data_IF_314279197752
#
_entry.id   IF_314279197752
#
_cell.length_a   1.000
_cell.length_b   1.000
_cell.length_c   1.000
_cell.angle_alpha   90.00
_cell.angle_beta   90.00
_cell.angle_gamma   90.00
#
_symmetry.space_group_name_H-M   'P 1'
#
loop_
_entity.id
_entity.type
_entity.pdbx_description
1 polymer ?
#
# COMPACT_ATOMS: atom_id res chain seq x y z
N UNK A 1 15.33 -49.87 -45.86
CA UNK A 1 13.51 -49.77 -45.42
C UNK A 1 13.17 -48.38 -44.68
N UNK A 2 13.45 -47.20 -45.32
CA UNK A 2 12.98 -45.86 -45.20
C UNK A 2 11.35 -45.29 -44.41
N UNK A 3 11.99 -45.41 -43.31
CA UNK A 3 10.25 -45.47 -42.22
C UNK A 3 10.30 -43.83 -42.28
N UNK A 4 9.37 -43.44 -43.32
CA UNK A 4 9.13 -42.01 -43.28
C UNK A 4 7.73 -41.62 -42.60
N UNK A 5 8.30 -41.28 -41.24
CA UNK A 5 6.90 -40.93 -40.45
C UNK A 5 5.95 -39.44 -41.46
N UNK A 6 4.98 -39.61 -41.82
CA UNK A 6 4.05 -38.64 -42.65
C UNK A 6 3.93 -37.97 -41.50
N UNK A 7 4.06 -37.02 -41.13
CA UNK A 7 3.80 -35.90 -40.14
C UNK A 7 2.09 -35.43 -41.15
N UNK A 8 1.10 -36.09 -40.58
CA UNK A 8 0.04 -35.91 -40.88
C UNK A 8 -0.75 -34.42 -39.90
N UNK A 9 -0.42 -33.27 -40.34
CA UNK A 9 -0.93 -31.90 -40.26
C UNK A 9 -2.22 -31.85 -40.38
N UNK A 10 -3.36 -31.84 -39.18
CA UNK A 10 -4.54 -31.67 -38.99
C UNK A 10 -4.78 -30.02 -39.12
N UNK A 11 -5.54 -29.71 -39.60
CA UNK A 11 -6.27 -28.72 -39.34
C UNK A 11 -7.67 -28.46 -38.18
N UNK A 12 -7.90 -27.51 -37.20
CA UNK A 12 -8.95 -27.39 -36.67
C UNK A 12 -9.51 -26.15 -36.67
N UNK A 13 -10.40 -25.92 -36.58
CA UNK A 13 -10.90 -24.26 -37.32
C UNK A 13 -11.80 -24.59 -35.92
N UNK A 14 -11.47 -23.28 -34.75
CA UNK A 14 -11.97 -23.07 -33.41
C UNK A 14 -12.96 -21.51 -34.09
N UNK A 15 -14.00 -21.98 -33.69
CA UNK A 15 -14.86 -20.08 -33.10
C UNK A 15 -14.48 -19.65 -31.94
N UNK A 16 -13.87 -18.74 -31.72
CA UNK A 16 -13.62 -17.81 -30.99
C UNK A 16 -14.68 -16.81 -30.66
N UNK A 17 -14.99 -15.88 -29.24
CA UNK A 17 -15.32 -14.95 -28.85
C UNK A 17 -15.17 -14.14 -28.06
N UNK A 18 -14.99 -12.75 -28.03
CA UNK A 18 -14.61 -11.71 -26.86
C UNK A 18 -15.65 -12.50 -25.97
N UNK A 19 -15.43 -11.71 -24.69
CA UNK A 19 -15.52 -11.96 -23.30
C UNK A 19 -17.64 -11.60 -23.47
N UNK A 20 -17.88 -10.35 -23.94
CA UNK A 20 -18.94 -9.59 -24.45
C UNK A 20 -20.14 -10.52 -24.90
N UNK A 21 -19.34 -11.19 -26.19
CA UNK A 21 -20.17 -12.09 -26.98
C UNK A 21 -20.21 -13.27 -26.04
N UNK A 22 -20.34 -14.04 -25.24
CA UNK A 22 -20.31 -15.00 -24.40
C UNK A 22 -21.57 -15.07 -23.31
N UNK A 23 -22.38 -16.12 -23.65
CA UNK A 23 -23.60 -15.94 -22.11
C UNK A 23 -22.67 -15.87 -21.13
N UNK A 24 -23.95 -15.14 -20.31
CA UNK A 24 -24.12 -15.14 -18.65
C UNK A 24 -22.79 -16.48 -18.09
N UNK A 25 -23.45 -17.41 -18.38
CA UNK A 25 -22.97 -18.61 -17.93
C UNK A 25 -21.54 -19.36 -18.17
N UNK A 26 -20.89 -18.39 -19.74
CA UNK A 26 -19.58 -19.13 -20.28
C UNK A 26 -18.88 -17.78 -19.26
N UNK A 27 -19.45 -16.63 -19.00
CA UNK A 27 -18.40 -15.34 -18.41
C UNK A 27 -18.44 -15.73 -17.04
N UNK A 28 -19.10 -16.19 -16.47
CA UNK A 28 -18.63 -16.62 -14.99
C UNK A 28 -18.00 -17.41 -15.19
N UNK A 29 -18.13 -18.80 -15.79
CA UNK A 29 -16.98 -19.69 -16.10
C UNK A 29 -15.63 -19.14 -16.30
N UNK A 30 -15.80 -18.18 -17.34
CA UNK A 30 -14.52 -17.51 -17.80
C UNK A 30 -13.86 -16.73 -16.17
N UNK A 31 -14.55 -16.09 -15.37
CA UNK A 31 -13.92 -15.73 -14.26
C UNK A 31 -13.13 -16.57 -13.13
N UNK A 32 -14.17 -17.18 -13.00
CA UNK A 32 -13.81 -18.59 -12.67
C UNK A 32 -12.36 -19.35 -12.61
N UNK A 33 -12.40 -19.54 -13.63
CA UNK A 33 -11.20 -19.84 -14.42
C UNK A 33 -9.62 -18.98 -14.12
N UNK A 34 -10.17 -17.56 -14.33
CA UNK A 34 -9.36 -16.66 -14.22
C UNK A 34 -8.65 -16.27 -13.15
N UNK A 35 -9.72 -16.88 -12.14
CA UNK A 35 -9.23 -16.54 -10.31
C UNK A 35 -8.42 -17.55 -10.53
N UNK A 36 -8.74 -19.19 -10.42
CA UNK A 36 -8.29 -20.51 -10.10
C UNK A 36 -6.62 -20.41 -10.90
N UNK A 37 -6.39 -19.46 -11.54
CA UNK A 37 -5.45 -19.66 -12.37
C UNK A 37 -4.21 -18.48 -11.60
N UNK A 38 -4.67 -18.06 -10.17
CA UNK A 38 -3.73 -16.75 -9.44
C UNK A 38 -3.11 -16.22 -10.32
N UNK A 39 -3.11 -15.45 -11.94
CA UNK A 39 -2.08 -14.85 -12.57
C UNK A 39 -2.08 -13.56 -11.84
N UNK A 40 -3.13 -13.12 -11.06
CA UNK A 40 -3.22 -11.43 -11.04
C UNK A 40 -2.11 -10.92 -9.46
N UNK A 41 -2.25 -12.14 -8.55
CA UNK A 41 -1.60 -11.88 -6.77
C UNK A 41 -0.31 -11.77 -7.07
N UNK A 42 0.35 -12.34 -8.22
CA UNK A 42 1.79 -12.29 -7.88
C UNK A 42 2.39 -10.60 -8.47
N UNK A 43 1.60 -9.95 -9.23
CA UNK A 43 2.24 -8.46 -9.48
C UNK A 43 1.84 -7.39 -8.77
N UNK A 44 0.93 -7.34 -7.60
CA UNK A 44 0.84 -6.32 -6.89
C UNK A 44 1.33 -7.54 -5.24
N UNK A 45 1.53 -8.67 -5.33
CA UNK A 45 2.48 -9.16 -3.82
C UNK A 45 3.97 -8.36 -4.33
N UNK A 46 4.76 -8.15 -5.13
CA UNK A 46 5.73 -7.80 -5.45
C UNK A 46 5.83 -6.27 -4.52
N UNK A 47 5.24 -4.82 -5.40
CA UNK A 47 4.88 -3.69 -5.32
C UNK A 47 4.50 -3.62 -3.12
N UNK A 48 3.56 -4.75 -2.71
CA UNK A 48 3.63 -4.28 -1.27
C UNK A 48 4.50 -4.96 -0.92
N UNK A 49 5.69 -6.41 -1.26
CA UNK A 49 6.96 -6.68 -0.34
C UNK A 49 7.66 -5.27 -0.69
N UNK A 50 7.73 -4.71 -1.70
CA UNK A 50 8.81 -3.81 -2.08
C UNK A 50 8.66 -2.49 -0.94
N UNK A 51 7.14 -1.96 -0.75
CA UNK A 51 6.88 -1.23 0.18
C UNK A 51 6.92 -1.66 1.47
N UNK A 52 6.48 -2.59 2.30
CA UNK A 52 6.68 -3.10 3.17
C UNK A 52 8.38 -3.13 3.57
N UNK A 53 8.84 -3.46 2.89
CA UNK A 53 10.72 -4.19 2.72
C UNK A 53 11.14 -2.25 3.31
N UNK A 54 11.05 -1.49 2.39
CA UNK A 54 11.01 -0.10 2.82
C UNK A 54 10.69 0.64 3.88
N UNK A 55 9.30 0.56 4.89
CA UNK A 55 9.18 0.98 5.88
C UNK A 55 9.89 0.20 7.21
N UNK A 56 10.11 -1.18 7.10
CA UNK A 56 10.77 -2.31 7.83
C UNK A 56 12.27 -1.23 7.74
N UNK A 57 13.01 -1.20 6.89
CA UNK A 57 13.88 -0.41 6.81
C UNK A 57 14.05 0.74 7.62
N UNK A 58 13.49 1.72 7.20
CA UNK A 58 12.95 3.08 7.47
C UNK A 58 13.01 3.17 8.89
N UNK A 59 12.39 2.01 9.71
CA UNK A 59 12.21 1.83 11.33
C UNK A 59 13.54 1.13 11.89
N UNK A 60 14.20 0.23 11.03
CA UNK A 60 14.78 -0.71 11.66
C UNK A 60 14.45 -1.38 11.83
N UNK A 61 13.40 -2.13 11.71
CA UNK A 61 12.56 -3.71 12.26
C UNK A 61 13.06 -4.71 12.20
N UNK A 62 12.76 -5.36 12.61
CA UNK A 62 12.34 -7.17 12.11
C UNK A 62 11.32 -7.93 11.51
N UNK A 63 11.73 -8.94 11.01
CA UNK A 63 10.34 -9.34 10.20
C UNK A 63 10.50 -10.76 11.42
N UNK A 64 10.05 -12.03 10.95
CA UNK A 64 9.54 -13.02 11.32
C UNK A 64 9.40 -13.91 10.08
N UNK A 65 8.87 -14.38 9.77
CA UNK A 65 8.40 -15.33 8.75
C UNK A 65 7.30 -14.50 7.65
N UNK A 66 6.73 -13.67 7.96
CA UNK A 66 6.01 -12.79 7.20
C UNK A 66 6.50 -11.42 7.69
N UNK A 67 6.08 -10.64 6.70
CA UNK A 67 6.29 -9.15 6.95
C UNK A 67 5.81 -8.54 7.97
N UNK A 68 3.88 -8.92 7.77
CA UNK A 68 3.78 -8.65 8.91
C UNK A 68 3.98 -9.01 10.55
N UNK A 69 4.93 -9.87 10.79
CA UNK A 69 5.31 -10.37 11.60
C UNK A 69 6.58 -9.45 12.44
N UNK A 70 6.15 -8.23 12.73
CA UNK A 70 6.77 -7.22 13.31
C UNK A 70 7.70 -7.67 14.48
N UNK A 71 8.92 -7.24 14.41
CA UNK A 71 9.84 -7.57 16.09
C UNK A 71 10.64 -5.93 16.35
N UNK A 72 10.22 -5.96 17.59
CA UNK A 72 10.87 -4.41 18.03
C UNK A 72 12.04 -5.13 19.11
N UNK A 73 12.20 -5.94 19.69
CA UNK A 73 13.32 -6.59 20.52
C UNK A 73 14.71 -6.43 20.50
N UNK A 74 14.73 -5.54 19.37
CA UNK A 74 16.72 -4.89 19.29
C UNK A 74 16.21 -3.58 19.54
N UNK A 75 15.28 -2.64 19.33
CA UNK A 75 15.06 -0.97 19.50
C UNK A 75 15.21 -1.29 20.94
N UNK A 76 15.66 0.09 21.14
CA UNK A 76 15.62 0.43 23.29
C UNK A 76 14.65 0.59 23.50
N UNK A 77 14.60 0.00 24.62
CA UNK A 77 13.10 0.14 25.17
C UNK A 77 12.97 1.63 25.55
N UNK A 78 13.44 2.52 25.86
CA UNK A 78 13.17 4.42 26.55
C UNK A 78 12.67 4.43 24.93
N UNK A 79 12.94 4.09 23.71
CA UNK A 79 12.35 4.39 22.01
C UNK A 79 11.15 3.70 22.20
N UNK A 80 11.05 2.39 22.17
CA UNK A 80 9.36 1.77 22.50
C UNK A 80 8.53 2.86 23.42
N UNK A 81 8.84 3.15 24.41
CA UNK A 81 8.01 3.26 25.36
C UNK A 81 7.75 5.13 25.20
N UNK A 82 8.70 5.39 24.40
CA UNK A 82 7.93 7.09 23.65
C UNK A 82 6.44 7.27 23.02
N UNK A 83 5.80 8.37 23.82
CA UNK A 83 4.21 8.28 23.69
C UNK A 83 3.90 9.72 23.61
N UNK A 84 2.95 10.02 22.83
CA UNK A 84 2.46 11.49 22.79
C UNK A 84 3.63 12.59 22.05
N UNK A 85 3.57 13.52 23.00
CA UNK A 85 4.87 14.62 21.97
C UNK A 85 5.65 14.07 21.96
N UNK A 86 6.40 13.64 22.87
CA UNK A 86 7.48 12.80 23.20
C UNK A 86 7.77 12.48 21.86
N UNK A 87 6.86 10.82 21.22
CA UNK A 87 7.06 10.57 20.35
C UNK A 87 6.91 10.64 19.22
N UNK A 88 5.90 11.85 18.91
CA UNK A 88 5.77 13.19 17.66
C UNK A 88 7.21 13.23 17.75
N UNK A 89 8.06 14.00 18.70
CA UNK A 89 9.31 14.80 18.72
C UNK A 89 10.24 14.04 17.76
N UNK A 90 10.12 12.69 17.88
CA UNK A 90 10.97 11.81 18.15
C UNK A 90 11.11 11.65 16.63
N UNK A 91 9.33 10.89 16.01
CA UNK A 91 9.61 10.93 14.47
C UNK A 91 9.55 11.66 13.58
N UNK A 92 9.11 12.85 14.26
CA UNK A 92 9.64 14.25 13.02
C UNK A 92 11.25 14.32 13.11
N UNK A 93 11.99 14.37 14.26
CA UNK A 93 13.39 14.60 14.17
C UNK A 93 14.21 13.92 13.12
N UNK A 94 14.00 12.55 13.19
CA UNK A 94 14.86 11.51 12.93
C UNK A 94 13.62 11.04 11.45
N UNK A 95 13.00 10.94 11.42
CA UNK A 95 12.04 10.08 9.93
C UNK A 95 11.61 11.18 8.89
N UNK A 96 11.32 12.69 9.44
CA UNK A 96 10.78 13.63 8.67
C UNK A 96 10.57 13.81 7.09
N UNK A 97 12.47 13.47 6.40
CA UNK A 97 12.79 13.93 5.29
C UNK A 97 12.18 12.61 4.18
N UNK A 98 11.84 11.48 4.95
CA UNK A 98 11.41 10.25 4.37
C UNK A 98 10.08 9.66 4.60
N UNK A 99 9.22 10.57 5.00
CA UNK A 99 7.74 10.44 5.61
C UNK A 99 7.23 11.65 4.56
N UNK A 100 7.67 12.78 4.18
CA UNK A 100 7.19 13.93 3.84
C UNK A 100 7.93 14.72 2.94
N UNK A 101 7.23 15.32 1.91
CA UNK A 101 7.87 16.45 1.23
C UNK A 101 7.86 17.58 1.43
N UNK A 102 8.97 18.14 1.44
CA UNK A 102 9.59 19.52 2.52
C UNK A 102 8.56 20.45 1.96
N UNK A 103 7.38 20.58 2.82
CA UNK A 103 6.91 22.38 2.41
C UNK A 103 7.59 23.67 2.51
N UNK A 104 8.19 24.01 1.89
CA UNK A 104 9.11 25.58 1.51
C UNK A 104 8.19 26.70 1.91
N UNK A 105 8.22 27.12 2.76
CA UNK A 105 7.18 28.49 2.84
C UNK A 105 8.14 29.57 2.76
N UNK A 106 7.61 30.81 2.07
CA UNK A 106 8.66 32.21 1.70
C UNK A 106 8.39 32.79 3.06
N UNK A 107 9.28 33.20 3.74
CA UNK A 107 8.77 34.52 4.87
C UNK A 107 9.08 35.70 4.09
N UNK A 108 8.79 36.60 5.41
CA UNK A 108 8.70 38.52 5.22
C UNK A 108 9.88 38.57 4.42
N UNK A 109 11.29 37.67 4.81
CA UNK A 109 12.45 38.30 4.33
C UNK A 109 12.89 37.79 3.38
N UNK A 110 12.06 37.39 2.27
CA UNK A 110 12.05 36.62 1.06
C UNK A 110 12.86 35.19 1.22
N UNK A 111 13.29 34.90 2.73
CA UNK A 111 13.98 33.59 2.70
C UNK A 111 12.96 32.10 2.32
N UNK A 112 13.31 31.24 1.87
CA UNK A 112 12.21 29.97 2.31
C UNK A 112 13.14 28.89 3.38
N UNK A 113 12.32 28.67 4.01
CA UNK A 113 11.81 28.21 5.74
C UNK A 113 11.15 26.57 5.25
N UNK A 114 12.13 25.51 5.58
CA UNK A 114 11.25 24.65 5.96
C UNK A 114 10.23 24.75 7.16
N UNK A 115 8.93 25.20 6.69
CA UNK A 115 7.80 25.03 8.33
C UNK A 115 6.93 23.95 8.60
N UNK A 116 7.38 23.03 9.49
CA UNK A 116 7.38 21.46 9.94
C UNK A 116 5.69 22.00 10.73
N UNK A 117 5.44 23.13 11.59
CA UNK A 117 4.56 23.37 12.46
C UNK A 117 3.89 24.62 11.97
N UNK A 118 2.13 24.90 12.35
CA UNK A 118 2.08 25.83 12.28
C UNK A 118 1.72 26.17 13.87
N UNK A 119 2.08 27.14 14.72
CA UNK A 119 1.40 27.26 16.16
C UNK A 119 0.29 28.28 15.94
N UNK A 120 -1.17 27.91 16.57
CA UNK A 120 -2.12 29.23 16.66
C UNK A 120 -2.33 29.12 18.51
N UNK A 121 -2.30 30.42 18.63
CA UNK A 121 -2.61 31.05 20.07
C UNK A 121 -3.75 31.03 20.30
N UNK A 122 -4.26 30.35 21.24
CA UNK A 122 -5.56 30.09 20.99
C UNK A 122 -6.27 31.06 23.02
N UNK A 123 -6.77 31.85 23.46
CA UNK A 123 -6.97 31.70 24.63
C UNK A 123 -8.35 30.77 25.18
N UNK A 124 -8.12 30.01 25.98
CA UNK A 124 -9.19 29.50 26.45
C UNK A 124 -9.97 30.23 27.63
N UNK A 125 -11.13 29.44 27.68
CA UNK A 125 -12.09 30.51 28.57
C UNK A 125 -11.72 30.85 29.98
N UNK A 126 -10.91 30.24 30.82
CA UNK A 126 -9.58 30.58 32.16
C UNK A 126 -9.38 31.92 31.54
N UNK A 127 -9.19 32.49 30.62
CA UNK A 127 -8.23 33.92 30.19
C UNK A 127 -6.88 32.75 29.30
N UNK A 128 -6.47 31.51 29.59
CA UNK A 128 -4.97 31.52 30.13
C UNK A 128 -4.76 31.25 28.45
N UNK A 129 -3.98 31.66 27.71
CA UNK A 129 -3.18 31.27 26.23
C UNK A 129 -2.71 29.75 25.94
N UNK A 130 -3.32 28.82 25.07
CA UNK A 130 -2.45 28.32 25.27
C UNK A 130 -2.12 27.85 23.33
N UNK A 131 -0.91 27.21 23.46
CA UNK A 131 -0.37 27.16 21.97
C UNK A 131 -1.06 26.02 21.44
N UNK A 132 -1.86 25.75 20.35
CA UNK A 132 -2.09 24.75 19.95
C UNK A 132 -1.30 24.03 18.53
N UNK A 133 -0.33 23.01 18.41
CA UNK A 133 0.53 23.19 17.39
C UNK A 133 -0.04 22.18 15.78
N UNK A 134 -0.26 22.82 15.11
CA UNK A 134 -0.87 21.68 13.77
C UNK A 134 -0.13 21.66 13.00
N UNK A 135 0.67 20.30 12.58
CA UNK A 135 1.23 19.88 11.98
C UNK A 135 0.45 19.89 10.46
N UNK A 136 1.27 20.55 9.54
CA UNK A 136 1.15 21.05 8.39
C UNK A 136 1.30 20.11 7.10
N UNK A 137 1.68 18.63 7.91
CA UNK A 137 1.60 17.77 6.44
C UNK A 137 0.74 17.86 6.02
N UNK A 138 0.61 18.38 4.78
CA UNK A 138 -0.49 17.64 3.71
C UNK A 138 -0.10 16.87 3.43
N UNK A 139 -1.01 15.66 3.76
CA UNK A 139 -1.52 14.30 3.09
C UNK A 139 -0.69 14.95 1.32
N UNK A 140 0.23 15.13 0.94
CA UNK A 140 0.67 15.12 -0.40
C UNK A 140 1.24 13.60 -0.66
N UNK A 141 0.29 13.24 -0.53
CA UNK A 141 0.47 11.23 -1.59
C UNK A 141 0.75 11.26 -2.03
N UNK A 142 2.01 11.61 -2.18
CA UNK A 142 3.20 10.13 -2.79
C UNK A 142 3.99 9.56 -2.60
N UNK A 143 4.09 8.11 -2.82
CA UNK A 143 4.57 7.14 -2.38
C UNK A 143 5.96 7.75 -2.16
N UNK A 144 6.31 7.70 -1.31
CA UNK A 144 7.33 8.79 -0.48
C UNK A 144 8.78 7.74 -0.69
N UNK A 145 8.58 6.56 -0.34
CA UNK A 145 9.39 5.44 -0.50
C UNK A 145 9.97 4.63 -1.34
N UNK A 146 8.96 3.99 -2.08
CA UNK A 146 9.12 2.99 -3.27
C UNK A 146 8.32 4.15 -4.52
N UNK A 147 7.75 4.72 -4.38
CA UNK A 147 6.75 5.18 -5.77
C UNK A 147 5.45 4.55 -6.11
N UNK A 148 5.52 4.00 -5.33
CA UNK A 148 3.81 2.99 -5.45
C UNK A 148 3.27 3.32 -4.34
N UNK A 149 2.01 3.43 -4.97
CA UNK A 149 0.77 3.65 -3.82
C UNK A 149 0.34 3.21 -2.54
N UNK A 150 1.27 2.26 -2.18
CA UNK A 150 0.77 0.77 -0.91
C UNK A 150 1.79 1.79 0.14
N UNK A 151 2.72 2.10 -0.26
CA UNK A 151 3.58 2.96 1.16
C UNK A 151 2.77 3.83 1.89
N UNK A 152 1.81 4.25 1.25
CA UNK A 152 0.68 5.83 2.06
C UNK A 152 0.04 4.88 2.80
N UNK A 153 -0.62 3.26 2.66
CA UNK A 153 -1.60 2.60 2.82
C UNK A 153 -0.67 1.59 4.42
N UNK A 154 0.36 1.25 4.00
CA UNK A 154 1.19 1.01 5.44
C UNK A 154 1.72 2.12 6.10
N UNK A 155 1.87 3.48 5.61
CA UNK A 155 2.68 4.07 6.37
C UNK A 155 1.38 4.90 7.14
N UNK A 156 0.22 4.66 7.04
CA UNK A 156 -1.42 5.42 7.36
C UNK A 156 -1.40 5.17 9.29
N UNK A 157 -0.91 4.21 9.59
CA UNK A 157 -0.92 4.69 11.51
C UNK A 157 0.35 5.88 11.67
N UNK A 158 1.41 6.19 11.04
CA UNK A 158 2.58 6.67 11.37
C UNK A 158 1.60 8.32 11.23
N UNK A 159 1.10 8.44 9.91
CA UNK A 159 0.44 9.52 9.50
C UNK A 159 -1.01 10.16 10.44
N UNK A 160 -1.98 9.17 10.94
CA UNK A 160 -2.87 9.73 11.86
C UNK A 160 -2.40 10.12 13.33
N UNK A 161 -1.07 9.02 13.75
CA UNK A 161 -0.12 9.50 14.76
C UNK A 161 0.16 11.06 14.60
N UNK A 162 0.89 11.52 13.47
CA UNK A 162 1.40 12.84 13.22
C UNK A 162 0.30 13.60 13.57
N UNK A 163 -0.81 13.28 12.68
CA UNK A 163 -1.87 14.42 12.63
C UNK A 163 -2.67 14.70 14.36
N UNK A 164 -3.00 13.57 14.64
CA UNK A 164 -3.20 13.55 15.69
C UNK A 164 -2.80 12.75 17.36
N UNK A 165 -1.94 13.34 17.71
CA UNK A 165 -0.65 12.52 18.62
C UNK A 165 -1.46 12.31 20.13
N UNK A 166 -1.62 11.10 19.92
CA UNK A 166 -2.03 10.06 21.06
C UNK A 166 -1.05 9.91 22.48
N UNK A 167 -1.42 10.54 23.63
CA UNK A 167 -0.67 10.09 25.01
C UNK A 167 -0.86 8.72 25.32
N UNK A 168 -1.88 7.83 24.55
CA UNK A 168 -1.39 6.30 24.99
C UNK A 168 -0.93 5.39 23.94
N UNK A 169 -0.54 6.32 23.27
CA UNK A 169 0.08 5.31 22.44
C UNK A 169 1.32 5.44 22.06
N UNK A 170 2.44 4.47 22.02
CA UNK A 170 3.52 4.28 22.17
C UNK A 170 4.37 4.13 20.90
N UNK A 171 5.73 4.43 20.33
CA UNK A 171 6.48 3.97 19.30
C UNK A 171 6.12 2.16 18.76
N UNK A 172 6.11 1.50 20.35
CA UNK A 172 5.78 0.13 19.80
C UNK A 172 4.57 -0.51 19.14
N UNK A 173 3.43 0.54 20.06
CA UNK A 173 2.10 0.22 19.43
C UNK A 173 1.97 0.43 17.76
N UNK A 174 2.55 1.99 17.86
CA UNK A 174 2.78 1.89 15.88
C UNK A 174 3.52 1.35 14.93
N UNK A 175 4.39 0.54 15.60
CA UNK A 175 5.23 -0.39 14.69
C UNK A 175 4.25 -1.93 14.57
N UNK A 176 3.93 -2.05 15.98
CA UNK A 176 2.64 -3.40 15.53
C UNK A 176 1.43 -2.63 14.56
N UNK A 177 0.94 -1.74 14.80
CA UNK A 177 0.03 -1.19 13.61
C UNK A 177 0.44 -0.87 11.83
N UNK A 178 1.66 -0.65 11.78
CA UNK A 178 2.49 -1.10 10.45
C UNK A 178 2.03 -2.05 10.13
N UNK A 179 2.70 -3.61 11.48
CA UNK A 179 2.27 -4.63 10.66
C UNK A 179 1.18 -5.47 10.42
N UNK A 180 0.09 -4.56 11.30
CA UNK A 180 -1.59 -4.92 10.94
C UNK A 180 -1.56 -4.37 9.61
N UNK A 181 -0.91 -2.70 9.10
CA UNK A 181 -1.17 -2.38 8.54
C UNK A 181 -0.74 -2.98 6.95
N UNK A 182 0.13 -3.82 7.07
CA UNK A 182 1.14 -4.83 5.90
C UNK A 182 0.15 -5.51 5.54
N UNK A 183 -0.59 -6.22 7.01
CA UNK A 183 -1.10 -7.83 6.45
C UNK A 183 -2.72 -7.12 5.53
N UNK A 184 -3.31 -6.17 6.11
CA UNK A 184 -4.64 -5.45 5.41
C UNK A 184 -3.96 -5.28 3.98
N UNK A 185 -3.12 -4.59 3.45
CA UNK A 185 -2.82 -4.14 2.61
C UNK A 185 -2.88 -5.49 1.29
N UNK A 186 -2.17 -6.39 2.10
CA UNK A 186 -1.71 -7.59 1.07
C UNK A 186 -3.57 -8.37 1.10
N UNK A 187 -4.47 -8.46 2.08
CA UNK A 187 -5.99 -8.75 1.99
C UNK A 187 -6.63 -7.93 1.24
N UNK A 188 -6.55 -6.58 1.66
CA UNK A 188 -7.38 -5.67 0.54
C UNK A 188 -6.60 -6.17 -1.03
N UNK A 189 -5.97 -6.50 -1.44
CA UNK A 189 -5.14 -6.68 -2.75
C UNK A 189 -5.55 -7.89 -3.34
N UNK A 190 -5.62 -9.00 -2.58
CA UNK A 190 -5.98 -10.46 -2.86
C UNK A 190 -7.78 -10.11 -2.77
N UNK A 191 -8.35 -9.32 -2.16
CA UNK A 191 -10.01 -9.31 -2.48
C UNK A 191 -10.30 -8.30 -3.83
N UNK A 192 -9.44 -7.21 -3.60
CA UNK A 192 -9.83 -6.20 -5.63
C UNK A 192 -9.21 -7.48 -6.37
N UNK A 193 -8.10 -8.22 -6.70
CA UNK A 193 -7.67 -8.70 -7.59
C UNK A 193 -8.78 -10.25 -7.47
N UNK A 194 -9.22 -10.73 -7.01
CA UNK A 194 -10.04 -11.76 -6.50
C UNK A 194 -11.30 -11.20 -7.29
N UNK A 195 -11.87 -10.41 -7.21
CA UNK A 195 -13.18 -9.55 -7.36
C UNK A 195 -13.66 -9.72 -8.95
N UNK A 196 -15.14 -9.92 -9.29
CA UNK A 196 -15.91 -10.35 -10.54
C UNK A 196 -15.00 -8.78 -11.50
N UNK A 197 -16.21 -7.68 -10.62
CA UNK A 197 -15.67 -6.26 -11.55
C UNK A 197 -13.54 -6.47 -11.88
N UNK A 198 -12.77 -6.53 -11.50
CA UNK A 198 -11.28 -6.66 -11.51
C UNK A 198 -10.96 -7.18 -12.19
N UNK A 199 -11.48 -8.77 -12.47
CA UNK A 199 -11.04 -10.02 -13.12
C UNK A 199 -11.47 -9.81 -14.45
N UNK A 200 -12.82 -9.11 -14.71
CA UNK A 200 -13.47 -8.38 -15.97
C UNK A 200 -13.37 -7.54 -16.67
N UNK A 201 -12.98 -6.51 -16.13
CA UNK A 201 -11.75 -5.06 -17.04
C UNK A 201 -10.56 -5.59 -16.79
N UNK A 202 -10.01 -6.70 -16.53
CA UNK A 202 -8.51 -7.13 -17.12
C UNK A 202 -8.73 -7.92 -18.22
N UNK A 203 -9.87 -8.74 -18.27
CA UNK A 203 -10.20 -9.79 -19.68
C UNK A 203 -10.50 -8.86 -20.63
N UNK A 204 -11.75 -7.87 -20.55
CA UNK A 204 -11.33 -6.99 -21.76
C UNK A 204 -10.43 -6.10 -22.12
N UNK A 205 -9.37 -5.58 -21.20
CA UNK A 205 -8.63 -4.84 -21.52
C UNK A 205 -7.50 -5.22 -22.16
N UNK A 206 -7.52 -6.36 -22.13
CA UNK A 206 -6.35 -7.61 -22.19
C UNK A 206 -6.85 -7.97 -23.88
N UNK A 207 -7.97 -8.09 -24.28
CA UNK A 207 -8.86 -8.25 -25.19
C UNK A 207 -8.69 -9.82 -25.63
N UNK A 208 -8.56 -10.81 -24.51
CA UNK A 208 -8.66 -12.06 -24.39
C UNK A 208 -10.19 -12.62 -24.94
N UNK A 209 -10.04 -13.94 -25.73
CA UNK A 209 -10.43 -14.53 -26.45
C UNK A 209 -11.05 -15.90 -25.97
N UNK A 210 -12.11 -16.21 -26.07
CA UNK A 210 -13.01 -17.55 -25.44
C UNK A 210 -13.21 -18.42 -26.34
N UNK A 211 -13.44 -19.26 -26.44
CA UNK A 211 -14.44 -20.84 -26.61
C UNK A 211 -16.08 -20.53 -26.27
N UNK A 212 -16.51 -21.04 -26.92
CA UNK A 212 -18.15 -20.64 -26.58
C UNK A 212 -18.27 -21.18 -25.00
N UNK A 213 -17.81 -22.28 -24.58
CA UNK A 213 -17.76 -22.24 -23.14
C UNK A 213 -17.30 -21.68 -22.14
N UNK A 214 -16.48 -20.81 -22.39
CA UNK A 214 -15.92 -19.77 -21.42
C UNK A 214 -14.33 -20.11 -20.65
N UNK A 215 -14.00 -21.19 -21.94
CA UNK A 215 -12.21 -21.47 -21.53
C UNK A 215 -11.46 -20.49 -22.58
N UNK A 216 -10.51 -20.06 -22.00
CA UNK A 216 -9.36 -19.09 -22.44
C UNK A 216 -9.03 -19.66 -23.68
N UNK A 217 -9.05 -19.03 -24.59
CA UNK A 217 -8.35 -19.87 -26.15
C UNK A 217 -6.84 -19.31 -26.15
#
# INVERSE_FOLDING_TARGET
>A
MDNRRTNNMRTVRTKVYKFNELSEQAQQKAIVNFRSNGFLSDFYSNDISNSAKKVIELFNLKTGNEYSDIRTSHIDDNILQLSGVRLYKYIVNNYYSDLFTPVYIKTIDKEWHCKLFICKVRTGRDGNKYTQVYSKTKKNNSCVLTGVCYDMDILQPIYDFLEKPSKGTTFEDLMNEIGEAISKTYSDAEEWTNSDEYITETIEANEYEFTQDGRRF
#
